data_IF_110244711904
#
_entry.id   IF_110244711904
#
_cell.length_a   1.000
_cell.length_b   1.000
_cell.length_c   1.000
_cell.angle_alpha   90.00
_cell.angle_beta   90.00
_cell.angle_gamma   90.00
#
_symmetry.space_group_name_H-M   'P 1'
#
loop_
_entity.id
_entity.type
_entity.pdbx_description
1 polymer ?
#
# COMPACT_ATOMS: atom_id res chain seq x y z
N UNK A 1 8.41 18.56 -6.73
CA UNK A 1 7.49 17.24 -6.75
C UNK A 1 7.99 16.39 -7.50
N UNK A 2 6.98 16.18 -8.82
CA UNK A 2 7.15 15.12 -9.74
C UNK A 2 8.32 14.28 -9.75
N UNK A 3 9.30 15.24 -10.63
CA UNK A 3 10.68 14.78 -10.70
C UNK A 3 11.42 13.77 -9.44
N UNK A 4 11.10 14.54 -8.35
CA UNK A 4 11.32 13.81 -7.04
C UNK A 4 10.57 12.70 -7.08
N UNK A 5 9.30 12.09 -6.93
CA UNK A 5 8.19 11.05 -6.60
C UNK A 5 8.84 10.39 -8.00
N UNK A 6 8.92 10.20 -9.41
CA UNK A 6 9.73 9.44 -9.98
C UNK A 6 10.67 9.10 -9.72
N UNK A 7 11.74 9.45 -9.08
CA UNK A 7 13.21 9.59 -8.47
C UNK A 7 12.84 8.30 -7.78
N UNK A 8 12.25 8.54 -6.64
CA UNK A 8 12.21 7.63 -5.26
C UNK A 8 11.49 6.44 -5.80
N UNK A 9 10.38 6.51 -6.07
CA UNK A 9 9.31 5.50 -7.08
C UNK A 9 10.52 4.52 -7.87
N UNK A 10 11.49 4.90 -8.74
CA UNK A 10 12.54 4.30 -9.31
C UNK A 10 13.18 3.29 -8.11
N UNK A 11 13.44 4.20 -7.15
CA UNK A 11 14.95 3.67 -6.14
C UNK A 11 14.23 2.95 -5.23
N UNK A 12 12.61 2.67 -4.68
CA UNK A 12 11.75 1.76 -4.26
C UNK A 12 11.86 0.57 -5.06
N UNK A 13 11.39 1.05 -5.93
CA UNK A 13 11.36 -0.53 -7.29
C UNK A 13 12.54 -1.25 -7.18
N UNK A 14 13.46 -0.37 -7.21
CA UNK A 14 14.51 -1.05 -7.47
C UNK A 14 15.23 -1.62 -6.17
N UNK A 15 14.43 -1.68 -4.77
CA UNK A 15 15.18 -1.95 -3.56
C UNK A 15 14.15 -2.98 -2.97
N UNK A 16 13.30 -3.26 -3.62
CA UNK A 16 11.95 -3.83 -2.82
C UNK A 16 11.82 -5.18 -4.01
N UNK A 17 12.54 -6.27 -3.37
CA UNK A 17 12.36 -7.63 -4.50
C UNK A 17 10.45 -7.91 -4.94
N UNK A 18 9.64 -7.27 -4.31
CA UNK A 18 8.49 -7.68 -4.06
C UNK A 18 7.52 -6.82 -5.63
N UNK A 19 8.56 -6.01 -5.81
CA UNK A 19 8.07 -5.45 -7.15
C UNK A 19 8.71 -5.97 -8.52
N UNK A 20 9.61 -7.02 -8.61
CA UNK A 20 10.11 -7.00 -9.73
C UNK A 20 10.51 -8.52 -9.81
N UNK A 21 10.99 -9.53 -8.43
CA UNK A 21 11.23 -10.78 -8.68
C UNK A 21 10.50 -11.61 -9.66
N UNK A 22 9.08 -11.55 -9.08
CA UNK A 22 8.00 -12.34 -9.53
C UNK A 22 6.81 -11.48 -10.48
N UNK A 23 6.89 -10.86 -10.90
CA UNK A 23 6.21 -10.24 -12.31
C UNK A 23 5.41 -11.24 -13.24
N UNK A 24 6.29 -12.09 -13.35
CA UNK A 24 5.37 -13.23 -14.53
C UNK A 24 4.96 -14.46 -13.67
N UNK A 25 4.95 -14.50 -12.44
CA UNK A 25 4.51 -15.67 -11.29
C UNK A 25 2.90 -15.29 -10.49
N UNK A 26 1.87 -15.63 -11.20
CA UNK A 26 0.64 -15.67 -10.29
C UNK A 26 0.44 -15.12 -8.91
N UNK A 27 1.36 -16.00 -8.14
CA UNK A 27 1.66 -16.10 -6.72
C UNK A 27 2.45 -14.63 -6.41
N UNK A 28 2.94 -13.82 -7.17
CA UNK A 28 3.70 -12.39 -6.91
C UNK A 28 2.73 -11.41 -6.79
N UNK A 29 1.41 -11.56 -7.35
CA UNK A 29 0.33 -10.57 -7.37
C UNK A 29 -0.74 -10.85 -6.66
N UNK A 30 -1.78 -10.27 -5.43
CA UNK A 30 -2.90 -10.99 -5.19
C UNK A 30 -3.31 -9.34 -4.85
N UNK A 31 -5.20 -9.55 -5.41
CA UNK A 31 -5.68 -8.43 -5.13
C UNK A 31 -6.54 -8.63 -3.35
N UNK A 32 -6.35 -7.31 -3.20
CA UNK A 32 -6.70 -7.04 -1.95
C UNK A 32 -8.23 -7.02 -1.75
N UNK A 33 -8.32 -5.66 -2.44
CA UNK A 33 -9.90 -5.28 -3.16
C UNK A 33 -9.68 -4.48 -4.24
N UNK A 34 -10.78 -4.95 -5.45
CA UNK A 34 -11.06 -3.92 -6.40
C UNK A 34 -12.50 -3.68 -6.71
N UNK A 35 -13.45 -4.49 -5.52
CA UNK A 35 -14.99 -3.99 -6.00
C UNK A 35 -15.43 -2.96 -5.12
N UNK A 36 -14.62 -1.79 -4.59
CA UNK A 36 -14.81 -0.46 -4.79
C UNK A 36 -14.91 0.46 -5.57
N UNK A 37 -15.47 0.14 -6.45
CA UNK A 37 -15.74 1.05 -7.43
C UNK A 37 -16.63 2.41 -7.24
N UNK A 38 -17.19 1.93 -6.39
CA UNK A 38 -17.99 3.29 -6.07
C UNK A 38 -17.21 4.64 -5.22
N UNK A 39 -16.21 4.17 -4.59
CA UNK A 39 -15.55 4.91 -3.42
C UNK A 39 -13.69 5.00 -4.69
N UNK A 40 -13.63 4.21 -5.83
CA UNK A 40 -12.52 3.85 -6.85
C UNK A 40 -11.33 4.12 -6.15
N UNK A 41 -11.55 2.74 -5.14
CA UNK A 41 -9.95 2.49 -4.35
C UNK A 41 -9.63 0.89 -4.78
N UNK A 42 -8.40 0.91 -5.21
CA UNK A 42 -8.35 -0.50 -5.23
C UNK A 42 -6.92 -0.63 -4.26
N UNK A 43 -6.74 -1.77 -3.82
CA UNK A 43 -5.83 -2.32 -2.80
C UNK A 43 -5.11 -3.82 -3.43
N UNK A 44 -4.11 -4.11 -3.57
CA UNK A 44 -2.86 -5.11 -4.03
C UNK A 44 -2.29 -5.59 -3.15
N UNK A 45 -1.61 -6.88 -2.99
CA UNK A 45 -0.34 -6.86 -2.45
C UNK A 45 0.65 -7.73 -3.73
N UNK A 46 1.62 -7.47 -3.05
CA UNK A 46 2.80 -7.83 -3.77
C UNK A 46 3.82 -8.77 -3.07
N UNK A 47 4.47 -9.50 -3.47
CA UNK A 47 4.98 -10.60 -2.91
C UNK A 47 6.48 -10.93 -3.85
N UNK A 48 7.51 -11.03 -2.52
CA UNK A 48 8.82 -11.59 -3.28
C UNK A 48 8.97 -13.23 -3.27
N UNK A 49 9.97 -13.39 -3.99
CA UNK A 49 9.84 -15.03 -3.92
C UNK A 49 9.95 -15.85 -3.26
N UNK A 50 10.64 -15.46 -1.99
CA UNK A 50 11.03 -16.31 -0.75
C UNK A 50 9.88 -16.31 0.24
N UNK A 51 8.90 -14.52 -0.07
CA UNK A 51 7.43 -14.39 0.57
C UNK A 51 8.26 -13.88 1.85
N UNK A 52 9.48 -13.35 2.06
CA UNK A 52 10.28 -12.31 3.19
C UNK A 52 9.40 -11.16 2.71
N UNK A 53 9.26 -10.73 1.75
CA UNK A 53 9.16 -9.23 1.39
C UNK A 53 7.51 -9.36 1.35
N UNK A 54 6.63 -8.71 1.41
CA UNK A 54 5.04 -8.39 1.56
C UNK A 54 5.25 -6.89 0.98
N UNK A 55 4.64 -6.56 0.48
CA UNK A 55 4.24 -5.09 -0.06
C UNK A 55 2.41 -5.08 -0.07
N UNK A 56 1.84 -3.82 0.51
CA UNK A 56 0.07 -3.64 0.01
C UNK A 56 0.58 -2.40 -0.66
N UNK A 57 0.12 -2.32 -1.66
CA UNK A 57 -0.16 -1.20 -2.55
C UNK A 57 -1.88 -1.08 -2.74
N UNK A 58 -2.25 0.48 -2.12
CA UNK A 58 -3.22 1.18 -2.00
C UNK A 58 -3.33 2.08 -2.65
N UNK A 59 -4.51 2.63 -3.79
CA UNK A 59 -5.03 3.45 -4.29
C UNK A 59 -5.98 4.35 -4.25
N UNK A 60 -6.34 5.49 -3.98
CA UNK A 60 -7.61 6.48 -4.24
C UNK A 60 -7.74 7.35 -4.96
N UNK A 61 -8.16 6.80 -6.61
CA UNK A 61 -8.42 7.47 -7.56
C UNK A 61 -9.66 9.07 -6.74
N UNK A 62 -10.18 9.14 -6.21
CA UNK A 62 -10.95 10.31 -6.58
C UNK A 62 -10.28 11.69 -5.57
N UNK A 63 -10.23 12.43 -5.38
CA UNK A 63 -10.04 13.86 -4.49
C UNK A 63 -10.87 14.00 -3.18
N UNK A 64 -11.42 13.33 -3.11
CA UNK A 64 -12.07 12.67 -1.77
C UNK A 64 -11.06 12.35 -0.60
N UNK A 65 -10.58 12.84 0.46
CA UNK A 65 -9.85 11.43 0.98
C UNK A 65 -10.59 10.49 2.02
N UNK A 66 -10.10 9.15 2.52
CA UNK A 66 -10.29 8.28 3.15
C UNK A 66 -9.94 8.20 3.97
N UNK A 67 -11.13 8.28 5.26
CA UNK A 67 -10.62 8.05 6.61
C UNK A 67 -11.08 6.89 7.01
N UNK A 68 -10.24 6.41 8.39
CA UNK A 68 -10.42 4.91 9.03
C UNK A 68 -10.89 3.83 7.53
N UNK A 69 -10.32 3.46 6.57
CA UNK A 69 -10.50 3.03 5.11
C UNK A 69 -9.90 1.35 5.84
N UNK A 70 -10.30 0.50 6.04
CA UNK A 70 -9.91 -0.69 6.28
C UNK A 70 -9.27 -1.45 5.64
N UNK A 71 -8.42 -2.35 4.93
CA UNK A 71 -8.13 -3.22 4.60
C UNK A 71 -7.10 -4.25 4.94
N UNK A 72 -7.86 -5.47 4.39
CA UNK A 72 -7.40 -6.33 4.95
C UNK A 72 -6.04 -6.89 4.57
N UNK A 73 -5.24 -7.79 5.18
CA UNK A 73 -4.26 -8.18 5.30
C UNK A 73 -3.15 -10.04 5.69
N UNK A 74 -2.19 -10.45 5.12
CA UNK A 74 -2.28 -11.47 5.60
C UNK A 74 -1.56 -11.98 6.93
N UNK A 75 -0.54 -10.52 7.45
CA UNK A 75 0.13 -11.05 8.29
C UNK A 75 -0.20 -9.86 9.55
N UNK A 76 0.31 -10.46 10.78
CA UNK A 76 -0.14 -9.48 12.01
C UNK A 76 1.28 -8.38 11.81
N UNK A 77 1.30 -7.30 12.93
CA UNK A 77 2.55 -6.88 13.62
C UNK A 77 2.27 -5.25 12.49
N UNK A 78 3.62 -4.48 12.39
CA UNK A 78 4.15 -3.38 12.02
C UNK A 78 3.94 -3.12 10.36
N UNK A 79 3.01 -2.65 9.81
CA UNK A 79 2.79 -2.00 8.21
C UNK A 79 3.33 -0.90 8.53
N UNK A 80 4.75 -0.90 7.40
CA UNK A 80 5.70 0.60 7.36
C UNK A 80 4.34 1.25 5.97
N UNK A 81 4.64 2.33 6.39
CA UNK A 81 4.28 3.24 5.03
C UNK A 81 5.43 3.71 4.44
N UNK A 82 5.88 3.43 3.77
CA UNK A 82 7.69 3.11 3.03
C UNK A 82 7.57 4.64 1.77
N UNK A 83 6.22 4.52 1.31
CA UNK A 83 5.89 5.55 -0.22
C UNK A 83 4.85 6.11 -0.20
N UNK A 84 4.34 7.20 -0.17
CA UNK A 84 3.13 8.10 -0.45
C UNK A 84 3.50 9.24 -0.92
N UNK A 85 2.82 9.19 -2.43
CA UNK A 85 2.73 10.16 -3.15
C UNK A 85 1.95 11.23 -2.94
N UNK A 86 1.33 11.50 -1.94
CA UNK A 86 0.73 13.26 -1.53
C UNK A 86 1.46 13.44 -0.62
N UNK A 87 3.04 12.77 -0.31
CA UNK A 87 3.58 13.43 0.80
C UNK A 87 3.96 14.86 0.12
N UNK A 88 4.47 16.07 1.08
CA UNK A 88 5.01 17.55 0.87
C UNK A 88 6.10 17.42 0.19
N UNK A 89 7.05 16.65 0.26
CA UNK A 89 8.47 16.63 -0.95
C UNK A 89 7.95 16.44 -2.28
N UNK A 90 6.26 15.60 -2.62
CA UNK A 90 6.14 15.70 -3.72
C UNK A 90 5.31 16.39 -3.91
N UNK A 91 5.05 17.73 -3.40
CA UNK A 91 3.64 18.58 -3.44
C UNK A 91 2.82 18.43 -3.06
N UNK A 92 2.24 17.08 -2.50
CA UNK A 92 0.81 16.61 -2.26
C UNK A 92 0.34 17.64 -0.52
N UNK A 93 -0.25 17.03 -0.18
CA UNK A 93 -0.67 17.70 1.19
C UNK A 93 -0.03 17.27 2.36
N UNK A 94 1.12 16.62 2.62
CA UNK A 94 1.08 15.99 3.70
C UNK A 94 0.50 14.25 4.35
N UNK A 95 -0.76 13.80 4.18
CA UNK A 95 -1.50 13.21 4.49
C UNK A 95 -1.23 12.07 4.88
N UNK A 96 -1.71 11.65 5.30
CA UNK A 96 -0.90 9.64 5.28
C UNK A 96 -1.18 8.85 6.89
N UNK A 97 -0.16 8.01 6.89
CA UNK A 97 -0.31 7.50 7.89
C UNK A 97 0.70 7.35 9.44
N UNK A 98 1.48 9.03 8.98
CA UNK A 98 2.69 9.20 9.96
C UNK A 98 3.51 8.16 10.35
N UNK A 99 4.05 6.93 9.59
CA UNK A 99 5.00 6.09 9.29
C UNK A 99 4.59 4.76 9.09
N UNK A 100 3.20 4.49 9.40
CA UNK A 100 2.65 3.27 9.44
C UNK A 100 1.61 2.67 9.89
N UNK A 101 1.32 1.78 10.06
CA UNK A 101 -0.03 1.38 11.05
C UNK A 101 0.13 -0.46 11.55
N UNK A 102 0.00 -0.58 12.47
CA UNK A 102 -0.16 -1.99 13.23
C UNK A 102 -1.58 -2.50 12.72
N UNK A 103 -1.33 -3.89 12.38
CA UNK A 103 -2.26 -4.99 11.95
C UNK A 103 -3.45 -5.11 13.42
N UNK A 104 -4.06 -5.02 12.98
CA UNK A 104 -5.76 -5.49 14.29
C UNK A 104 -6.09 -7.16 13.48
N UNK A 105 -6.63 -8.06 14.58
CA UNK A 105 -6.94 -9.24 14.20
C UNK A 105 -8.20 -8.84 14.69
N UNK A 106 -8.84 -8.29 13.32
CA UNK A 106 -10.22 -8.30 12.92
C UNK A 106 -9.79 -8.40 11.57
N UNK A 107 -10.91 -9.45 11.32
CA UNK A 107 -10.68 -10.24 9.68
C UNK A 107 -11.43 -9.81 9.02
N UNK A 108 -11.00 -9.13 7.92
CA UNK A 108 -11.60 -8.21 6.39
C UNK A 108 -10.78 -8.28 4.90
N UNK A 109 -11.56 -8.42 4.05
CA UNK A 109 -11.56 -8.94 2.80
C UNK A 109 -10.91 -10.39 2.09
N UNK A 110 -11.48 -11.04 3.38
CA UNK A 110 -10.86 -12.41 3.52
C UNK A 110 -9.48 -12.84 3.92
N UNK A 111 -9.21 -11.93 4.96
CA UNK A 111 -7.89 -11.95 5.02
C UNK A 111 -8.16 -11.92 6.94
N UNK A 112 -7.27 -12.71 7.79
CA UNK A 112 -7.04 -13.03 9.13
C UNK A 112 -7.03 -11.35 10.10
N UNK A 113 -6.11 -11.02 9.26
CA UNK A 113 -5.83 -8.90 9.88
C UNK A 113 -6.40 -8.00 9.15
N UNK A 114 -6.10 -6.88 9.52
CA UNK A 114 -6.63 -5.71 9.05
C UNK A 114 -5.85 -3.94 9.24
N UNK A 115 -5.48 -3.33 8.32
CA UNK A 115 -4.96 -2.29 8.75
C UNK A 115 -6.25 -1.00 8.83
N UNK A 116 -5.96 -0.16 9.35
CA UNK A 116 -7.46 0.92 9.47
C UNK A 116 -6.26 2.01 8.42
N UNK A 117 -6.33 2.42 7.46
CA UNK A 117 -5.32 3.48 6.92
C UNK A 117 -6.32 5.03 6.78
N UNK A 118 -5.66 5.90 6.81
CA UNK A 118 -5.65 7.13 6.30
C UNK A 118 -5.24 6.74 4.59
N UNK A 119 -6.25 6.91 3.84
CA UNK A 119 -6.35 7.45 2.04
C UNK A 119 -5.70 8.94 2.08
N UNK A 120 -5.18 9.67 1.27
CA UNK A 120 -5.02 10.95 0.40
C UNK A 120 -5.67 10.90 -0.38
N UNK A 121 -6.26 11.96 -0.75
CA UNK A 121 -7.06 12.46 -2.20
C UNK A 121 -6.19 12.40 -3.55
N UNK A 122 -6.64 11.67 -4.08
CA UNK A 122 -5.63 11.10 -5.60
C UNK A 122 -4.47 10.47 -5.28
N UNK A 123 -3.95 9.33 -4.41
CA UNK A 123 -3.14 8.98 -3.56
C UNK A 123 -2.64 7.71 -3.97
N UNK A 124 -1.36 7.52 -3.88
CA UNK A 124 -0.87 5.89 -3.59
C UNK A 124 0.24 6.01 -2.92
N UNK A 125 -0.30 4.92 -1.82
CA UNK A 125 0.73 4.13 -0.52
C UNK A 125 0.59 3.11 -0.72
N UNK A 126 2.25 2.84 -0.29
CA UNK A 126 3.15 1.85 -0.53
C UNK A 126 3.09 1.02 1.22
N UNK A 127 2.68 0.33 1.95
CA UNK A 127 3.05 -0.64 2.82
C UNK A 127 4.09 -1.55 2.91
N UNK A 128 4.87 -1.47 3.82
CA UNK A 128 5.59 -2.72 4.06
C UNK A 128 5.52 -3.35 4.96
N UNK A 129 5.44 -4.91 5.30
CA UNK A 129 5.62 -5.77 6.62
C UNK A 129 6.72 -5.95 6.99
N UNK A 130 6.82 -5.20 8.02
CA UNK A 130 7.77 -5.24 9.31
C UNK A 130 8.15 -6.36 9.80
N UNK A 131 8.16 -7.54 9.22
CA UNK A 131 9.06 -8.93 10.48
C UNK A 131 10.07 -8.72 11.67
#
# INVERSE_FOLDING_TARGET
GIRRWVKDLNLFSRTEPALYETDFEPEGFQWVDFHDYENSVFSFLRFSKDKKHILLVVMNCTPVPRENYRVGVPEEGFWKECLNSDATEYGGTGSGNFGGVEAEDLPFHGRPYSLNLYLPPLGILFFKHQS
#
